data_IF_251417298896
#
_entry.id   IF_251417298896
#
_cell.length_a   1.000
_cell.length_b   1.000
_cell.length_c   1.000
_cell.angle_alpha   90.00
_cell.angle_beta   90.00
_cell.angle_gamma   90.00
#
_symmetry.space_group_name_H-M   'P 1'
#
loop_
_entity.id
_entity.type
_entity.pdbx_description
1 polymer ?
#
# COMPACT_ATOMS: atom_id res chain seq x y z
N UNK A 1 -98.35 -81.14 -17.66
CA UNK A 1 -98.00 -83.19 -17.76
C UNK A 1 -98.29 -83.05 -19.53
N UNK A 2 -97.36 -83.18 -20.12
CA UNK A 2 -96.16 -83.75 -20.76
C UNK A 2 -96.79 -84.70 -21.94
N UNK A 3 -96.11 -85.28 -22.95
CA UNK A 3 -95.99 -86.31 -24.05
C UNK A 3 -94.88 -85.95 -24.81
N UNK A 4 -93.23 -86.03 -24.55
CA UNK A 4 -92.49 -85.98 -25.74
C UNK A 4 -93.00 -87.02 -26.50
N UNK A 5 -93.36 -87.07 -27.58
CA UNK A 5 -93.35 -88.19 -29.08
C UNK A 5 -92.00 -88.60 -29.37
N UNK A 6 -91.69 -90.05 -28.95
CA UNK A 6 -90.58 -90.56 -29.22
C UNK A 6 -90.62 -91.22 -31.10
N UNK A 7 -89.86 -90.41 -31.51
CA UNK A 7 -90.25 -91.23 -32.89
C UNK A 7 -89.59 -92.37 -33.61
N UNK A 8 -90.20 -93.64 -33.47
CA UNK A 8 -89.95 -95.16 -33.68
C UNK A 8 -89.58 -95.01 -35.11
N UNK A 9 -88.71 -96.26 -35.49
CA UNK A 9 -88.16 -96.62 -36.78
C UNK A 9 -89.53 -97.62 -37.74
N UNK A 10 -90.17 -97.02 -38.82
CA UNK A 10 -90.52 -97.90 -39.25
C UNK A 10 -90.88 -99.43 -39.29
N UNK A 11 -89.78 -99.88 -39.09
CA UNK A 11 -89.14 -101.23 -38.92
C UNK A 11 -90.20 -101.64 -37.99
N UNK A 12 -90.26 -101.04 -36.35
CA UNK A 12 -90.95 -101.72 -35.07
C UNK A 12 -92.62 -101.72 -35.14
N UNK A 13 -93.01 -101.49 -36.53
CA UNK A 13 -94.55 -100.74 -36.85
C UNK A 13 -95.08 -101.74 -38.07
N UNK A 14 -94.05 -102.15 -38.87
CA UNK A 14 -94.53 -102.63 -39.91
C UNK A 14 -94.33 -104.14 -39.62
N UNK A 15 -94.96 -105.19 -40.23
CA UNK A 15 -94.64 -106.53 -40.17
C UNK A 15 -94.47 -106.82 -41.59
N UNK A 16 -94.37 -106.44 -42.83
CA UNK A 16 -93.94 -106.05 -44.46
C UNK A 16 -92.94 -106.68 -44.53
N UNK A 17 -91.56 -106.57 -43.29
CA UNK A 17 -90.61 -107.40 -43.27
C UNK A 17 -89.37 -106.41 -44.90
N UNK A 18 -89.96 -105.74 -45.34
CA UNK A 18 -89.24 -104.75 -46.57
C UNK A 18 -88.32 -103.66 -46.48
N UNK A 19 -88.41 -102.98 -44.98
CA UNK A 19 -87.67 -101.99 -44.99
C UNK A 19 -85.66 -101.81 -44.87
N UNK A 20 -85.24 -101.32 -45.23
CA UNK A 20 -83.66 -101.25 -45.39
C UNK A 20 -83.44 -99.75 -44.35
N UNK A 21 -83.24 -100.33 -42.91
CA UNK A 21 -82.56 -99.42 -42.22
C UNK A 21 -81.12 -99.89 -41.54
N UNK A 22 -80.47 -98.82 -41.22
CA UNK A 22 -78.74 -98.69 -41.24
C UNK A 22 -78.26 -99.36 -39.84
N UNK A 23 -79.59 -99.81 -38.98
CA UNK A 23 -79.29 -100.75 -37.57
C UNK A 23 -80.05 -101.82 -37.67
N UNK A 24 -80.02 -102.73 -38.80
CA UNK A 24 -80.27 -103.80 -38.84
C UNK A 24 -79.43 -104.45 -39.56
N UNK A 25 -78.60 -105.15 -39.03
CA UNK A 25 -77.51 -105.77 -39.90
C UNK A 25 -78.04 -106.98 -41.11
N UNK A 26 -77.04 -107.01 -42.07
CA UNK A 26 -77.52 -107.12 -43.10
C UNK A 26 -77.65 -108.71 -43.17
N UNK A 27 -78.05 -109.70 -42.28
CA UNK A 27 -77.76 -111.31 -41.99
C UNK A 27 -79.40 -111.05 -41.82
N UNK A 28 -80.48 -110.86 -42.17
CA UNK A 28 -82.29 -110.98 -41.56
C UNK A 28 -82.21 -112.14 -42.90
N UNK A 29 -81.97 -112.09 -43.96
CA UNK A 29 -82.02 -113.08 -44.63
C UNK A 29 -82.07 -114.30 -44.96
N UNK A 30 -82.50 -115.26 -43.09
CA UNK A 30 -81.53 -116.28 -42.46
C UNK A 30 -82.43 -116.95 -41.97
N UNK A 31 -84.05 -116.01 -42.11
CA UNK A 31 -84.93 -116.85 -40.46
C UNK A 31 -86.22 -117.01 -41.70
N UNK A 32 -87.01 -117.21 -42.45
CA UNK A 32 -87.94 -118.04 -43.07
C UNK A 32 -88.19 -118.06 -44.42
N UNK A 33 -87.99 -119.09 -44.87
CA UNK A 33 -87.67 -119.55 -46.39
C UNK A 33 -87.44 -120.78 -46.55
N UNK A 34 -88.16 -122.11 -46.21
CA UNK A 34 -87.92 -123.63 -46.51
C UNK A 34 -87.91 -123.50 -48.09
N UNK A 35 -86.48 -124.68 -48.69
CA UNK A 35 -86.10 -124.85 -49.49
C UNK A 35 -85.42 -124.66 -50.17
N UNK A 36 -84.30 -126.08 -50.46
CA UNK A 36 -83.23 -126.19 -51.25
C UNK A 36 -83.58 -126.01 -52.76
N UNK A 37 -83.62 -124.40 -53.23
CA UNK A 37 -83.47 -124.45 -54.64
C UNK A 37 -82.81 -124.22 -55.25
N UNK A 38 -81.55 -125.06 -54.87
CA UNK A 38 -80.55 -124.57 -55.68
C UNK A 38 -80.64 -125.58 -56.93
N UNK A 39 -80.84 -124.70 -57.55
CA UNK A 39 -81.42 -124.95 -59.00
C UNK A 39 -80.23 -125.16 -59.90
N UNK A 40 -80.28 -125.55 -60.33
CA UNK A 40 -79.21 -125.79 -61.48
C UNK A 40 -78.40 -125.16 -62.41
N UNK A 41 -78.87 -124.29 -62.57
CA UNK A 41 -78.58 -122.70 -62.91
C UNK A 41 -77.98 -121.88 -62.10
N UNK A 42 -78.34 -122.11 -60.38
CA UNK A 42 -77.33 -121.14 -59.48
C UNK A 42 -75.76 -122.12 -59.29
N UNK A 43 -75.90 -123.27 -59.42
CA UNK A 43 -74.79 -124.31 -59.82
C UNK A 43 -74.07 -123.85 -60.60
N UNK A 44 -74.62 -123.85 -61.80
CA UNK A 44 -73.57 -123.42 -62.89
C UNK A 44 -73.28 -122.51 -63.23
N UNK A 45 -73.76 -121.45 -62.52
CA UNK A 45 -73.12 -120.13 -63.25
C UNK A 45 -72.88 -119.26 -62.15
N UNK A 46 -72.05 -119.79 -60.98
CA UNK A 46 -71.72 -118.98 -59.95
C UNK A 46 -70.97 -117.65 -60.39
N UNK A 47 -71.65 -116.31 -60.25
CA UNK A 47 -70.56 -114.95 -60.80
C UNK A 47 -69.02 -115.07 -59.86
N UNK A 48 -68.82 -114.83 -61.87
CA UNK A 48 -67.41 -114.48 -61.54
C UNK A 48 -66.50 -113.42 -61.18
N UNK A 49 -66.02 -112.91 -60.10
CA UNK A 49 -64.83 -111.99 -59.82
C UNK A 49 -64.19 -111.54 -60.92
N UNK A 50 -64.35 -110.24 -61.58
CA UNK A 50 -63.12 -109.86 -62.43
C UNK A 50 -62.21 -109.05 -61.32
N UNK A 51 -60.81 -109.45 -61.44
CA UNK A 51 -59.55 -109.41 -60.52
C UNK A 51 -59.35 -107.66 -61.15
N UNK A 52 -59.75 -106.90 -60.88
CA UNK A 52 -58.56 -105.21 -61.46
C UNK A 52 -57.50 -105.61 -61.76
N UNK A 53 -56.64 -105.46 -62.82
CA UNK A 53 -55.10 -105.07 -62.99
C UNK A 53 -54.93 -104.35 -62.26
N UNK A 54 -53.61 -104.01 -62.04
CA UNK A 54 -52.90 -103.06 -61.21
C UNK A 54 -52.24 -102.37 -61.93
N UNK A 55 -52.69 -100.63 -62.12
CA UNK A 55 -51.60 -100.18 -62.80
C UNK A 55 -50.31 -99.78 -62.69
N UNK A 56 -49.25 -99.67 -63.66
CA UNK A 56 -47.96 -100.13 -62.96
C UNK A 56 -47.50 -98.52 -63.65
N UNK A 57 -46.93 -97.73 -62.24
CA UNK A 57 -46.59 -96.64 -62.22
C UNK A 57 -44.76 -96.56 -62.45
N UNK A 58 -44.12 -95.93 -63.18
CA UNK A 58 -42.76 -96.21 -63.46
C UNK A 58 -42.33 -94.96 -62.38
N UNK A 59 -41.09 -95.64 -61.35
CA UNK A 59 -40.45 -94.78 -60.13
C UNK A 59 -40.11 -93.44 -60.51
N UNK A 60 -40.23 -92.25 -59.75
CA UNK A 60 -39.79 -90.87 -59.88
C UNK A 60 -38.38 -90.89 -59.72
N UNK A 61 -37.66 -90.56 -60.47
CA UNK A 61 -36.22 -90.14 -60.73
C UNK A 61 -35.38 -88.81 -60.15
N UNK A 62 -35.01 -89.14 -58.82
CA UNK A 62 -34.68 -87.88 -58.15
C UNK A 62 -33.17 -87.75 -58.72
N UNK A 63 -32.82 -86.63 -59.37
CA UNK A 63 -31.53 -86.06 -59.87
C UNK A 63 -30.67 -85.62 -58.78
N UNK A 64 -30.23 -86.27 -58.16
CA UNK A 64 -29.14 -85.89 -56.74
C UNK A 64 -28.11 -85.19 -57.45
N UNK A 65 -27.81 -83.44 -57.88
CA UNK A 65 -26.76 -82.65 -58.20
C UNK A 65 -26.02 -82.92 -57.33
N UNK A 66 -24.53 -83.35 -57.16
CA UNK A 66 -23.58 -83.33 -56.20
C UNK A 66 -23.36 -81.80 -55.59
N UNK A 67 -22.64 -81.85 -54.43
CA UNK A 67 -21.68 -81.22 -53.58
C UNK A 67 -21.13 -79.93 -54.59
N UNK A 68 -21.58 -78.79 -54.77
CA UNK A 68 -20.83 -77.79 -55.80
C UNK A 68 -19.55 -77.15 -54.64
N UNK A 69 -18.35 -77.54 -54.95
CA UNK A 69 -16.97 -77.13 -54.75
C UNK A 69 -17.03 -75.40 -54.95
N UNK A 70 -17.04 -74.45 -54.74
CA UNK A 70 -17.21 -73.47 -55.33
C UNK A 70 -16.20 -72.03 -54.90
N UNK A 71 -15.10 -73.03 -54.32
CA UNK A 71 -13.90 -72.26 -54.37
C UNK A 71 -12.83 -72.06 -55.66
N UNK A 72 -13.07 -70.95 -55.78
CA UNK A 72 -12.11 -70.02 -56.97
C UNK A 72 -10.51 -70.53 -56.52
N UNK A 73 -9.77 -70.13 -57.32
CA UNK A 73 -8.10 -70.21 -57.44
C UNK A 73 -7.98 -69.23 -56.98
N UNK A 74 -8.24 -67.74 -57.20
CA UNK A 74 -7.96 -66.77 -56.57
C UNK A 74 -8.19 -66.38 -54.87
N UNK A 75 -9.43 -67.50 -54.71
CA UNK A 75 -10.01 -67.74 -53.24
C UNK A 75 -8.83 -68.29 -51.78
N UNK A 76 -8.41 -69.32 -52.80
CA UNK A 76 -7.43 -70.31 -52.22
C UNK A 76 -6.07 -70.04 -52.37
N UNK A 77 -5.70 -68.84 -53.23
CA UNK A 77 -4.48 -68.43 -53.81
C UNK A 77 -3.82 -67.54 -52.60
N UNK A 78 -4.99 -66.26 -52.72
CA UNK A 78 -4.71 -64.93 -52.40
C UNK A 78 -5.23 -65.09 -50.62
N UNK A 79 -5.54 -66.00 -49.86
CA UNK A 79 -5.83 -65.87 -48.47
C UNK A 79 -4.58 -64.52 -47.38
N UNK A 80 -4.90 -64.12 -46.23
CA UNK A 80 -4.49 -63.32 -45.40
C UNK A 80 -3.82 -64.04 -44.67
N UNK A 81 -2.20 -63.81 -45.37
CA UNK A 81 -1.07 -64.22 -45.09
C UNK A 81 -0.77 -63.48 -43.49
N UNK A 82 -0.16 -64.02 -42.63
CA UNK A 82 0.34 -63.51 -41.06
C UNK A 82 1.93 -63.35 -41.15
N UNK A 83 2.22 -62.69 -41.34
CA UNK A 83 3.85 -62.66 -41.27
C UNK A 83 4.35 -61.85 -39.79
N UNK A 84 4.89 -62.93 -39.04
CA UNK A 84 5.60 -62.14 -38.01
C UNK A 84 7.06 -60.86 -37.70
N UNK A 85 6.89 -59.93 -37.23
CA UNK A 85 7.64 -58.69 -37.35
C UNK A 85 9.45 -59.52 -37.63
N UNK A 86 9.96 -58.94 -38.26
CA UNK A 86 11.65 -59.32 -38.01
C UNK A 86 12.39 -59.09 -36.69
N UNK A 87 12.85 -59.80 -36.14
CA UNK A 87 13.87 -59.93 -35.05
C UNK A 87 15.22 -58.81 -35.24
N UNK A 88 15.15 -57.62 -34.10
CA UNK A 88 16.56 -56.79 -34.60
C UNK A 88 17.86 -57.66 -34.19
N UNK A 89 18.64 -57.56 -35.11
CA UNK A 89 20.36 -57.94 -34.83
C UNK A 89 21.16 -56.77 -34.33
N UNK A 90 20.44 -56.01 -33.48
CA UNK A 90 21.19 -55.17 -32.65
C UNK A 90 21.77 -55.40 -31.51
N UNK A 91 23.47 -55.25 -32.05
CA UNK A 91 24.45 -55.87 -30.54
C UNK A 91 23.83 -55.12 -29.10
N UNK A 92 24.12 -55.42 -28.13
CA UNK A 92 24.02 -54.99 -26.80
C UNK A 92 25.17 -54.39 -26.55
N UNK A 93 24.50 -52.56 -26.18
CA UNK A 93 25.85 -52.00 -26.19
C UNK A 93 26.23 -51.96 -24.62
N UNK A 94 27.91 -52.58 -24.79
CA UNK A 94 27.96 -52.46 -23.60
C UNK A 94 28.96 -51.04 -22.99
N UNK A 95 28.78 -50.78 -21.88
CA UNK A 95 29.55 -49.90 -21.78
C UNK A 95 31.44 -50.26 -21.52
N UNK A 96 32.34 -49.10 -21.89
CA UNK A 96 33.74 -49.24 -22.03
C UNK A 96 33.81 -48.57 -20.67
N UNK A 97 34.31 -49.68 -19.52
CA UNK A 97 34.74 -49.07 -18.31
C UNK A 97 36.23 -48.31 -18.46
N UNK A 98 35.86 -47.04 -19.01
CA UNK A 98 37.56 -46.03 -19.02
C UNK A 98 38.36 -46.25 -17.61
N UNK A 99 39.52 -46.80 -17.29
CA UNK A 99 40.28 -46.80 -16.38
C UNK A 99 40.22 -45.35 -15.30
N UNK A 100 41.09 -45.20 -14.25
CA UNK A 100 41.56 -44.24 -13.87
C UNK A 100 42.15 -43.23 -14.60
N UNK A 101 42.07 -41.80 -14.35
CA UNK A 101 42.91 -40.75 -14.94
C UNK A 101 43.63 -40.43 -13.76
N UNK A 102 45.10 -40.47 -14.23
CA UNK A 102 45.72 -39.33 -13.51
C UNK A 102 46.15 -38.06 -14.12
N UNK A 103 45.70 -37.51 -13.77
CA UNK A 103 45.64 -36.43 -13.91
C UNK A 103 46.74 -35.31 -13.17
N UNK A 104 47.60 -35.82 -12.60
CA UNK A 104 48.71 -35.12 -11.91
C UNK A 104 50.03 -34.58 -12.91
N UNK A 105 49.70 -33.27 -13.28
CA UNK A 105 50.88 -32.43 -14.32
C UNK A 105 52.01 -32.46 -13.53
N UNK A 106 53.43 -32.52 -14.26
CA UNK A 106 54.49 -31.39 -13.75
C UNK A 106 54.24 -30.34 -13.12
N UNK A 107 53.45 -29.59 -13.50
CA UNK A 107 53.03 -28.11 -13.17
C UNK A 107 52.42 -28.30 -11.68
N UNK A 108 51.48 -29.10 -11.46
CA UNK A 108 51.02 -28.87 -10.45
C UNK A 108 51.76 -29.76 -9.47
N UNK A 109 52.25 -30.61 -9.68
CA UNK A 109 53.75 -31.20 -8.67
C UNK A 109 54.51 -30.42 -8.28
N UNK A 110 55.11 -29.77 -9.45
CA UNK A 110 57.01 -28.46 -9.12
C UNK A 110 56.32 -27.59 -8.47
N UNK A 111 55.16 -26.83 -8.98
CA UNK A 111 54.92 -25.74 -8.41
C UNK A 111 53.71 -25.47 -7.57
N UNK A 112 54.03 -26.09 -6.12
CA UNK A 112 52.95 -25.85 -4.74
C UNK A 112 53.47 -25.08 -3.96
N UNK A 113 52.81 -24.09 -3.63
CA UNK A 113 52.49 -23.12 -2.56
C UNK A 113 53.57 -23.71 -1.58
N UNK A 114 55.03 -23.49 -1.14
CA UNK A 114 56.18 -23.18 -0.65
C UNK A 114 55.83 -22.32 0.82
N UNK A 115 55.70 -22.70 1.89
CA UNK A 115 55.59 -21.63 2.87
C UNK A 115 57.23 -21.30 3.61
N UNK A 116 57.36 -20.44 3.34
CA UNK A 116 58.81 -19.86 3.61
C UNK A 116 59.07 -18.74 5.27
N UNK A 117 60.01 -19.15 5.70
CA UNK A 117 59.79 -18.13 7.20
C UNK A 117 60.14 -16.69 6.99
N UNK A 118 59.50 -16.18 7.72
CA UNK A 118 59.36 -14.53 7.37
C UNK A 118 60.73 -13.97 7.86
N UNK A 119 61.41 -13.23 7.31
CA UNK A 119 62.99 -12.79 7.41
C UNK A 119 62.53 -11.84 9.08
N UNK A 120 63.20 -11.99 10.43
CA UNK A 120 62.96 -11.57 11.03
C UNK A 120 63.55 -9.74 10.89
N UNK A 121 62.61 -8.57 11.61
CA UNK A 121 63.09 -7.61 10.92
C UNK A 121 64.37 -7.01 11.80
N UNK A 122 65.25 -6.47 11.60
CA UNK A 122 66.67 -6.17 11.95
C UNK A 122 66.28 -4.53 12.39
N UNK A 123 66.16 -4.27 13.47
CA UNK A 123 66.11 -3.06 14.33
C UNK A 123 67.53 -2.65 15.15
N UNK A 124 68.34 -1.73 14.61
CA UNK A 124 69.55 -1.49 15.35
C UNK A 124 69.19 -0.21 16.68
N UNK A 125 69.79 -1.22 17.57
CA UNK A 125 69.60 -0.20 18.72
C UNK A 125 69.98 1.17 19.00
N UNK A 126 68.87 2.24 19.44
CA UNK A 126 68.71 3.93 19.30
C UNK A 126 70.09 3.69 20.07
N UNK A 127 70.90 4.40 20.10
CA UNK A 127 71.50 4.98 21.16
C UNK A 127 71.07 6.47 21.44
N UNK A 128 70.16 7.04 22.19
CA UNK A 128 70.02 8.03 22.60
C UNK A 128 71.25 8.78 22.89
N UNK A 129 71.81 9.71 22.70
CA UNK A 129 73.09 10.51 23.16
C UNK A 129 72.42 11.02 24.15
N UNK A 130 72.65 11.28 25.31
CA UNK A 130 72.33 12.28 26.23
C UNK A 130 72.92 13.55 25.88
N UNK A 131 72.37 14.53 25.32
CA UNK A 131 72.35 16.35 25.37
C UNK A 131 72.75 16.58 26.34
N UNK A 132 74.13 17.30 26.92
CA UNK A 132 73.93 17.83 27.80
C UNK A 132 73.37 19.56 28.33
N UNK A 133 72.93 19.89 29.65
CA UNK A 133 71.73 20.91 29.82
C UNK A 133 72.68 22.24 28.74
N UNK A 134 71.26 22.67 28.19
CA UNK A 134 71.27 23.48 27.21
C UNK A 134 71.45 25.38 27.82
N UNK A 135 72.28 26.37 28.41
CA UNK A 135 71.89 27.07 29.06
C UNK A 135 70.68 28.61 28.38
N UNK A 136 71.10 28.54 26.63
CA UNK A 136 70.81 28.94 25.75
C UNK A 136 70.48 30.27 26.01
N UNK A 137 71.27 31.03 26.97
CA UNK A 137 71.04 32.42 26.82
C UNK A 137 72.26 33.08 25.97
N UNK A 138 72.03 33.59 25.08
CA UNK A 138 72.59 34.40 24.09
C UNK A 138 73.24 36.04 24.80
N UNK A 139 74.59 36.60 24.60
CA UNK A 139 74.68 38.01 24.82
C UNK A 139 73.72 38.82 24.19
N UNK A 140 73.44 38.91 23.18
CA UNK A 140 72.02 39.58 22.80
C UNK A 140 71.09 39.81 24.24
N UNK A 141 70.45 38.15 24.79
CA UNK A 141 69.41 38.47 25.63
C UNK A 141 69.66 38.40 26.61
N UNK A 142 71.28 38.81 27.66
CA UNK A 142 71.07 39.46 28.68
C UNK A 142 71.66 40.62 28.29
N UNK A 143 72.01 41.54 27.64
CA UNK A 143 72.78 42.74 27.33
C UNK A 143 71.09 43.70 26.88
N UNK A 144 70.33 43.42 26.18
CA UNK A 144 69.13 44.31 25.71
C UNK A 144 68.02 43.68 26.05
N UNK A 145 67.70 44.20 27.92
CA UNK A 145 66.76 43.93 28.32
C UNK A 145 65.54 45.31 28.26
N UNK A 146 64.59 45.04 28.57
CA UNK A 146 63.56 46.15 28.38
C UNK A 146 63.56 47.09 29.93
N UNK A 147 64.41 48.21 29.61
CA UNK A 147 64.64 49.27 31.21
C UNK A 147 63.56 50.00 31.33
N UNK A 148 62.86 50.03 32.39
CA UNK A 148 61.80 50.53 32.47
C UNK A 148 61.95 52.42 33.19
N UNK A 149 61.65 52.93 31.85
CA UNK A 149 62.40 54.27 32.47
C UNK A 149 61.27 54.85 33.50
N UNK A 150 61.68 55.79 34.66
CA UNK A 150 60.78 56.12 35.07
C UNK A 150 60.52 58.08 34.46
N UNK A 151 59.19 58.15 34.75
CA UNK A 151 58.20 59.20 33.88
C UNK A 151 58.65 60.51 34.60
N UNK A 152 59.36 61.39 33.81
CA UNK A 152 59.00 62.60 34.74
C UNK A 152 58.18 63.56 35.07
N UNK A 153 57.70 63.82 36.11
CA UNK A 153 56.85 64.49 36.50
C UNK A 153 56.89 66.18 35.81
N UNK A 154 55.55 66.40 35.65
CA UNK A 154 55.21 67.76 35.25
C UNK A 154 55.59 69.21 36.06
N UNK A 155 56.59 69.46 35.71
CA UNK A 155 56.72 71.09 36.63
C UNK A 155 55.78 72.03 36.71
N UNK A 156 54.83 72.68 37.39
CA UNK A 156 54.10 73.29 37.80
C UNK A 156 54.21 74.62 38.52
N UNK A 157 54.80 75.94 37.93
CA UNK A 157 54.93 77.03 38.37
C UNK A 157 53.54 77.39 39.09
N UNK A 158 53.98 77.80 40.58
CA UNK A 158 53.55 78.64 41.12
C UNK A 158 52.51 79.82 40.25
N UNK A 159 51.18 79.65 40.35
CA UNK A 159 49.91 80.71 40.35
C UNK A 159 50.03 81.83 40.62
N UNK A 160 50.82 83.06 39.98
CA UNK A 160 50.64 84.13 40.29
C UNK A 160 49.22 84.82 40.74
N UNK A 161 48.76 85.21 41.42
CA UNK A 161 47.54 86.27 41.49
C UNK A 161 47.78 87.53 41.65
N UNK A 162 47.63 88.52 40.62
CA UNK A 162 47.70 89.50 40.73
C UNK A 162 46.17 90.57 41.02
N UNK A 163 46.28 90.88 42.64
CA UNK A 163 44.83 91.52 43.01
C UNK A 163 44.41 93.02 41.87
N UNK A 164 43.59 92.84 41.48
CA UNK A 164 43.30 94.48 41.02
C UNK A 164 42.93 95.70 42.08
N UNK A 165 43.77 97.08 41.81
CA UNK A 165 43.33 97.68 42.85
C UNK A 165 41.80 98.23 42.76
N UNK A 166 41.37 99.12 44.13
CA UNK A 166 40.11 100.02 44.29
C UNK A 166 40.03 100.84 43.09
N UNK A 167 38.70 100.85 42.45
CA UNK A 167 38.20 101.51 41.66
C UNK A 167 37.14 102.81 42.33
N UNK A 168 38.09 103.70 41.73
CA UNK A 168 37.15 105.40 42.84
C UNK A 168 36.14 105.58 41.77
N UNK A 169 36.21 105.76 40.83
CA UNK A 169 35.25 105.72 39.47
C UNK A 169 34.60 107.15 39.54
N UNK A 170 35.34 108.41 39.99
CA UNK A 170 34.68 109.66 39.99
C UNK A 170 35.01 110.14 38.40
N UNK A 171 33.75 110.49 38.18
CA UNK A 171 33.79 111.00 36.78
C UNK A 171 33.68 112.55 36.76
N UNK A 172 34.69 113.39 35.98
CA UNK A 172 34.58 114.70 35.79
C UNK A 172 33.48 115.37 36.19
N UNK A 173 32.08 114.70 34.92
CA UNK A 173 30.69 115.27 35.25
C UNK A 173 30.24 115.21 37.00
N UNK A 174 30.78 114.18 37.30
CA UNK A 174 30.17 113.98 38.83
C UNK A 174 30.96 114.79 39.50
N UNK A 175 31.88 115.70 39.97
CA UNK A 175 32.28 116.39 40.56
C UNK A 175 32.02 117.60 40.00
N UNK A 176 31.74 117.95 38.49
CA UNK A 176 31.95 119.45 37.84
C UNK A 176 30.43 120.03 38.63
N UNK A 177 29.32 118.88 38.72
CA UNK A 177 27.95 119.51 38.37
C UNK A 177 27.30 119.46 39.57
N UNK A 178 27.53 119.73 40.75
CA UNK A 178 26.77 119.62 41.62
C UNK A 178 26.16 120.64 42.05
N UNK A 179 25.05 120.22 43.18
CA UNK A 179 23.70 121.29 43.49
C UNK A 179 24.50 122.63 43.91
N UNK A 180 24.09 124.40 43.29
CA UNK A 180 24.98 125.15 43.70
C UNK A 180 23.24 125.82 44.53
N UNK A 181 23.71 126.41 45.98
CA UNK A 181 22.61 127.37 46.15
C UNK A 181 23.05 128.62 45.93
N UNK A 182 22.03 129.43 45.32
CA UNK A 182 21.97 130.63 45.63
C UNK A 182 21.07 132.11 45.82
N UNK A 183 22.33 133.09 46.41
CA UNK A 183 21.38 133.76 47.47
C UNK A 183 20.29 134.62 46.75
N UNK A 184 18.47 135.13 47.49
CA UNK A 184 17.54 135.21 46.71
C UNK A 184 17.93 136.63 46.65
N UNK A 185 17.82 137.58 46.15
CA UNK A 185 17.67 138.87 45.71
C UNK A 185 16.67 139.84 46.91
N UNK A 186 16.94 140.92 47.08
CA UNK A 186 16.47 141.71 48.42
C UNK A 186 15.58 142.72 47.59
N UNK A 187 14.48 142.92 47.98
CA UNK A 187 13.80 143.90 47.26
C UNK A 187 14.36 145.66 47.81
N UNK A 188 14.13 146.57 47.05
CA UNK A 188 14.63 147.96 47.19
C UNK A 188 13.38 148.87 48.27
N UNK A 189 13.56 149.26 49.29
CA UNK A 189 11.96 150.52 49.47
C UNK A 189 12.73 151.61 49.50
N UNK A 190 12.09 153.11 49.40
CA UNK A 190 12.28 154.32 49.93
C UNK A 190 12.10 154.50 51.42
N UNK A 191 12.89 155.38 52.01
CA UNK A 191 12.26 155.65 53.07
C UNK A 191 11.76 156.55 53.93
N UNK A 192 11.10 156.36 54.78
CA UNK A 192 10.05 157.35 55.14
C UNK A 192 10.65 158.49 55.99
N UNK A 193 10.30 160.11 55.70
CA UNK A 193 10.96 160.81 56.61
C UNK A 193 10.20 161.42 57.78
N UNK A 194 10.10 161.67 59.00
CA UNK A 194 8.78 162.10 60.00
C UNK A 194 9.49 163.55 60.43
N UNK A 195 9.05 164.38 59.73
CA UNK A 195 9.03 166.07 60.94
C UNK A 195 8.78 165.85 62.01
N UNK A 196 9.66 166.32 62.97
CA UNK A 196 9.29 166.03 64.76
C UNK A 196 8.48 167.52 65.08
N UNK A 197 7.24 167.38 66.20
CA UNK A 197 6.28 168.39 66.59
C UNK A 197 7.01 169.06 68.19
N UNK A 198 6.68 170.26 68.21
CA UNK A 198 7.46 170.53 69.45
C UNK A 198 6.61 170.03 70.59
N UNK A 199 7.19 170.46 72.11
CA UNK A 199 7.01 169.57 73.34
C UNK A 199 5.68 170.23 74.08
N UNK A 200 4.69 169.15 74.85
CA UNK A 200 3.64 169.36 75.52
C UNK A 200 3.82 169.02 76.68
N UNK A 201 3.48 170.64 77.81
CA UNK A 201 3.99 170.61 79.14
C UNK A 201 2.46 170.43 79.90
N UNK A 202 1.61 169.36 79.63
CA UNK A 202 0.53 168.84 80.04
C UNK A 202 -0.18 168.73 81.27
N UNK A 203 1.05 169.79 82.41
CA UNK A 203 -0.04 169.83 83.67
C UNK A 203 -1.28 170.60 83.76
N UNK A 204 -2.40 170.14 84.20
CA UNK A 204 -3.56 170.59 84.57
C UNK A 204 -3.89 170.73 86.18
N UNK A 205 -4.92 171.48 86.07
CA UNK A 205 -5.61 172.14 87.05
C UNK A 205 -5.88 171.59 88.49
N UNK A 206 -6.30 170.05 88.12
CA UNK A 206 -7.21 168.94 88.84
C UNK A 206 -5.64 168.46 89.60
N UNK A 207 -4.63 168.49 88.56
CA UNK A 207 -3.15 167.67 89.51
C UNK A 207 -2.74 168.66 90.09
N UNK A 208 -2.62 170.25 90.25
CA UNK A 208 -2.63 170.99 91.44
C UNK A 208 -3.26 171.33 92.23
N UNK A 209 -4.63 171.21 92.25
CA UNK A 209 -5.57 171.89 93.29
C UNK A 209 -5.64 170.43 94.42
N UNK A 210 -6.22 169.57 94.06
CA UNK A 210 -6.12 168.30 95.17
C UNK A 210 -5.50 167.26 95.33
N UNK A 211 -4.71 167.79 96.25
CA UNK A 211 -3.47 167.37 96.85
C UNK A 211 -4.06 166.09 98.40
N UNK A 212 -4.09 165.19 98.53
CA UNK A 212 -4.28 164.35 99.85
C UNK A 212 -4.16 164.61 101.22
N UNK A 213 -4.63 165.24 101.61
CA UNK A 213 -4.13 166.18 103.37
C UNK A 213 -4.27 164.56 104.14
N UNK A 214 -3.90 164.69 105.08
CA UNK A 214 -3.92 164.02 106.27
C UNK A 214 -4.37 164.67 107.56
N UNK A 215 -5.27 164.88 108.32
CA UNK A 215 -5.68 165.16 109.40
C UNK A 215 -5.61 164.24 110.79
N UNK A 216 -4.42 165.05 111.99
CA UNK A 216 -4.38 163.76 112.96
C UNK A 216 -5.47 164.50 113.73
N UNK A 217 -6.15 163.64 115.11
CA UNK A 217 -6.19 163.52 116.13
C UNK A 217 -6.24 162.25 117.21
#
# INVERSE_FOLDING_TARGET
MSEEEEERCICQICECGNHKCAHVDADWFTSKGIGEAATEYGAQYPGKEAVRTRAIRPAETIVNSGEFNGETTNKADFNEKHVSRNRSFKPVASPIQSGEFNGDTTNKSDFNVKQVEKQKAFRPVQSTVGGGEFTGVTTNKSDFDRKQAQRQTAFRPAEASYGGGEFTGNTTNKVDYDRKEVQRQSAIRPAEATYGGGEFMGDTTNKVDYDRKEVSF
#
